data_IF_172986076343
#
_entry.id   IF_172986076343
#
_cell.length_a   1.000
_cell.length_b   1.000
_cell.length_c   1.000
_cell.angle_alpha   90.00
_cell.angle_beta   90.00
_cell.angle_gamma   90.00
#
_symmetry.space_group_name_H-M   'P 1'
#
loop_
_entity.id
_entity.type
_entity.pdbx_description
1 polymer ?
#
# COMPACT_ATOMS: atom_id res chain seq x y z
N UNK A 1 8.21 -4.45 -5.45
CA UNK A 1 7.61 -5.77 -4.76
C UNK A 1 5.79 -5.28 -4.79
N UNK A 2 5.69 -6.31 -4.81
CA UNK A 2 3.76 -6.15 -4.56
C UNK A 2 3.10 -6.32 -3.20
N UNK A 3 2.56 -5.51 -3.08
CA UNK A 3 1.87 -4.85 -2.23
C UNK A 3 1.01 -6.02 -1.59
N UNK A 4 1.70 -6.20 -0.03
CA UNK A 4 1.23 -7.63 0.54
C UNK A 4 -0.55 -7.43 1.05
N UNK A 5 -0.78 -6.14 0.91
CA UNK A 5 -2.29 -5.88 1.84
C UNK A 5 -3.52 -5.64 0.24
N UNK A 6 -3.00 -5.45 -0.68
CA UNK A 6 -3.70 -5.72 -1.87
C UNK A 6 -3.79 -6.68 -2.44
N UNK A 7 -2.64 -8.11 -2.09
CA UNK A 7 -2.10 -9.03 -3.08
C UNK A 7 -1.61 -8.66 -4.76
N UNK A 8 -0.96 -7.00 -4.70
CA UNK A 8 -1.03 -6.80 -6.00
C UNK A 8 -2.33 -6.04 -6.83
N UNK A 9 -3.22 -5.87 -6.65
CA UNK A 9 -4.17 -5.25 -7.36
C UNK A 9 -4.67 -3.59 -7.46
N UNK A 10 -4.02 -3.28 -6.19
CA UNK A 10 -4.01 -1.52 -5.86
C UNK A 10 -5.23 -1.59 -5.63
N UNK A 11 -6.06 -2.72 -4.98
CA UNK A 11 -7.30 -1.81 -4.20
C UNK A 11 -8.12 -2.92 -3.59
N UNK A 12 -8.58 -2.92 -2.35
CA UNK A 12 -9.24 -3.56 -1.20
C UNK A 12 -10.88 -3.51 -1.63
N UNK A 13 -11.26 -4.80 -1.08
CA UNK A 13 -12.90 -4.97 -0.64
C UNK A 13 -13.31 -3.83 0.19
N UNK A 14 -14.07 -3.07 0.04
CA UNK A 14 -15.33 -2.42 1.17
C UNK A 14 -15.92 -3.40 1.88
N UNK A 15 -16.14 -3.21 3.37
CA UNK A 15 -16.89 -3.74 3.93
C UNK A 15 -18.53 -3.10 4.69
N UNK A 16 -18.75 -3.96 4.24
CA UNK A 16 -20.88 -3.15 5.07
C UNK A 16 -20.55 -2.91 6.95
N UNK A 17 -20.40 -2.09 7.25
CA UNK A 17 -20.54 -1.50 8.54
C UNK A 17 -21.09 -2.27 9.34
N UNK A 18 -22.81 -2.90 8.43
CA UNK A 18 -24.06 -3.30 9.60
C UNK A 18 -23.80 -4.74 9.72
N UNK A 19 -23.61 -5.14 8.29
CA UNK A 19 -23.51 -7.05 8.12
C UNK A 19 -22.48 -7.61 8.03
N UNK A 20 -21.01 -6.97 7.88
CA UNK A 20 -19.57 -7.24 7.89
C UNK A 20 -19.31 -7.90 6.56
N UNK A 21 -20.24 -7.75 5.29
CA UNK A 21 -19.81 -8.81 4.13
C UNK A 21 -19.54 -7.46 3.37
N UNK A 22 -18.65 -8.00 2.07
CA UNK A 22 -17.74 -7.15 0.92
C UNK A 22 -18.72 -6.61 0.36
N UNK A 23 -18.68 -5.84 0.00
CA UNK A 23 -19.65 -4.91 -1.08
C UNK A 23 -19.17 -5.65 -2.92
N UNK A 24 -19.35 -6.88 -3.44
CA UNK A 24 -18.62 -7.14 -4.45
C UNK A 24 -18.41 -5.80 -5.69
N UNK A 25 -19.22 -4.95 -5.94
CA UNK A 25 -18.78 -4.23 -6.97
C UNK A 25 -17.84 -2.87 -6.04
N UNK A 26 -17.73 -2.98 -4.60
CA UNK A 26 -17.10 -1.84 -4.57
C UNK A 26 -15.76 -2.56 -4.14
N UNK A 27 -14.71 -1.31 -4.59
CA UNK A 27 -13.36 -1.46 -3.98
C UNK A 27 -12.77 -0.77 -3.76
N UNK A 28 -12.36 -0.18 -2.61
CA UNK A 28 -11.51 1.15 -2.19
C UNK A 28 -9.53 1.10 -2.27
N UNK A 29 -8.90 2.16 -2.88
CA UNK A 29 -8.15 1.88 -3.28
C UNK A 29 -6.94 1.64 -2.23
N UNK A 30 -5.84 0.89 -2.37
CA UNK A 30 -5.39 0.00 -1.22
C UNK A 30 -4.31 1.81 -1.02
N UNK A 31 -4.12 2.26 0.18
CA UNK A 31 -3.57 3.31 0.34
C UNK A 31 -2.27 3.05 0.78
N UNK A 32 -1.84 1.52 0.96
CA UNK A 32 -0.60 1.34 1.27
C UNK A 32 0.48 1.39 0.08
N UNK A 33 -0.33 1.55 -0.80
CA UNK A 33 0.46 1.05 -2.37
C UNK A 33 -0.02 2.40 -3.49
N UNK A 34 -0.88 3.08 -2.60
CA UNK A 34 -1.23 4.58 -3.37
C UNK A 34 -2.46 4.00 -4.52
N UNK A 35 -2.88 2.88 -5.02
CA UNK A 35 -3.61 2.09 -5.56
C UNK A 35 -2.80 1.46 -6.92
N UNK A 36 -1.51 1.15 -6.79
CA UNK A 36 -0.52 1.01 -7.66
C UNK A 36 -0.40 -0.56 -7.78
N UNK A 37 -0.95 -1.38 -6.75
CA UNK A 37 -0.88 -2.31 -6.03
C UNK A 37 0.91 -2.85 -5.45
N UNK A 38 1.50 -2.40 -6.25
CA UNK A 38 3.33 -2.08 -5.82
C UNK A 38 3.64 -1.27 -4.64
N UNK A 39 4.11 -2.63 -3.24
CA UNK A 39 4.53 -1.72 -2.28
C UNK A 39 5.44 -0.68 -2.23
N UNK A 40 5.49 0.68 -2.49
CA UNK A 40 6.80 1.29 -2.35
C UNK A 40 7.48 0.84 -2.07
N UNK A 41 8.43 0.77 -2.69
CA UNK A 41 9.81 -0.06 -3.01
C UNK A 41 10.52 0.98 -2.11
N UNK A 42 10.90 0.38 -1.08
CA UNK A 42 11.35 1.62 0.60
C UNK A 42 11.83 1.69 -0.27
N UNK A 43 12.02 3.49 -0.57
CA UNK A 43 12.93 4.45 -0.77
C UNK A 43 14.04 3.61 -0.07
N UNK A 44 14.96 2.68 0.16
CA UNK A 44 16.71 3.13 0.74
C UNK A 44 16.81 4.38 1.41
N UNK A 45 16.06 4.68 2.14
CA UNK A 45 16.24 6.33 3.13
C UNK A 45 17.49 6.42 2.64
N UNK A 46 18.14 7.40 1.21
CA UNK A 46 19.86 7.52 1.08
C UNK A 46 20.13 8.14 1.98
N UNK A 47 21.06 7.13 2.72
CA UNK A 47 21.58 6.83 3.91
C UNK A 47 22.65 8.76 3.90
N UNK A 48 22.01 9.54 4.62
CA UNK A 48 21.98 10.53 4.22
C UNK A 48 23.78 10.77 4.45
N UNK A 49 24.14 10.62 3.56
CA UNK A 49 25.78 10.69 3.55
C UNK A 49 26.07 12.36 4.45
N UNK A 50 26.30 12.32 6.00
CA UNK A 50 26.73 12.64 6.80
C UNK A 50 28.20 12.53 6.32
N UNK A 51 28.96 14.22 5.33
CA UNK A 51 29.85 13.87 5.55
C UNK A 51 30.64 13.55 7.63
N UNK A 52 31.38 12.79 7.74
CA UNK A 52 32.39 12.67 8.53
C UNK A 52 33.49 14.02 8.65
N UNK A 53 33.27 15.05 9.11
CA UNK A 53 34.16 16.19 8.60
C UNK A 53 35.48 15.33 9.76
N UNK A 54 36.54 15.21 9.31
CA UNK A 54 37.65 15.13 10.10
C UNK A 54 39.16 15.52 8.79
#
# INVERSE_FOLDING_TARGET
>A
MFCPTCKGTGYTDMFDPVTGRPYPDLKMPCDRCDATGHAPERRRDPVTHRPEGR
#
